data_IF_575380565581
#
_entry.id   IF_575380565581
#
_cell.length_a   1.000
_cell.length_b   1.000
_cell.length_c   1.000
_cell.angle_alpha   90.00
_cell.angle_beta   90.00
_cell.angle_gamma   90.00
#
_symmetry.space_group_name_H-M   'P 1'
#
loop_
_entity.id
_entity.type
_entity.pdbx_description
1 polymer ?
#
# COMPACT_ATOMS: atom_id res chain seq x y z
N UNK A 1 -3.99 -22.19 -27.02
CA UNK A 1 -5.55 -21.32 -27.35
C UNK A 1 -6.51 -21.19 -25.59
N UNK A 2 -6.64 -22.80 -25.18
CA UNK A 2 -7.62 -22.73 -24.33
C UNK A 2 -7.07 -21.98 -22.83
N UNK A 3 -5.45 -22.15 -22.58
CA UNK A 3 -4.79 -21.87 -21.49
C UNK A 3 -5.19 -19.77 -21.28
N UNK A 4 -4.51 -19.36 -22.21
CA UNK A 4 -4.74 -17.82 -22.38
C UNK A 4 -5.89 -17.76 -22.52
N UNK A 5 -7.03 -17.87 -22.70
CA UNK A 5 -8.70 -17.57 -22.61
C UNK A 5 -8.92 -17.84 -20.93
N UNK A 6 -8.48 -18.82 -20.38
CA UNK A 6 -8.85 -18.73 -18.59
C UNK A 6 -8.47 -17.91 -18.04
N UNK A 7 -6.77 -17.37 -18.67
CA UNK A 7 -6.29 -16.50 -17.61
C UNK A 7 -6.85 -15.03 -17.63
N UNK A 8 -7.17 -14.70 -18.82
CA UNK A 8 -8.01 -13.53 -19.61
C UNK A 8 -9.33 -13.21 -18.71
N UNK A 9 -9.89 -14.75 -18.73
CA UNK A 9 -11.42 -14.26 -18.04
C UNK A 9 -10.78 -14.38 -16.54
N UNK A 10 -10.21 -15.01 -15.62
CA UNK A 10 -9.67 -14.85 -14.89
C UNK A 10 -9.30 -13.23 -14.14
N UNK A 11 -8.93 -12.68 -14.60
CA UNK A 11 -7.67 -11.11 -14.95
C UNK A 11 -9.38 -10.41 -14.81
N UNK A 12 -10.34 -10.42 -15.96
CA UNK A 12 -11.60 -9.33 -16.15
C UNK A 12 -12.30 -10.16 -14.98
N UNK A 13 -12.55 -11.35 -14.19
CA UNK A 13 -13.27 -10.93 -13.13
C UNK A 13 -12.40 -10.62 -11.99
N UNK A 14 -11.41 -10.67 -11.98
CA UNK A 14 -10.58 -9.53 -10.97
C UNK A 14 -11.03 -8.24 -10.70
N UNK A 15 -10.29 -7.84 -11.95
CA UNK A 15 -11.34 -6.95 -12.27
C UNK A 15 -12.26 -6.09 -11.93
N UNK A 16 -13.34 -6.51 -11.92
CA UNK A 16 -14.56 -6.43 -12.14
C UNK A 16 -14.85 -6.26 -10.59
N UNK A 17 -14.28 -7.43 -9.83
CA UNK A 17 -14.75 -7.68 -8.28
C UNK A 17 -13.63 -6.94 -7.63
N UNK A 18 -12.46 -5.91 -7.80
CA UNK A 18 -12.31 -4.90 -7.49
C UNK A 18 -13.24 -3.62 -7.64
N UNK A 19 -14.22 -3.12 -8.50
CA UNK A 19 -14.79 -2.40 -8.45
C UNK A 19 -15.73 -2.52 -8.13
N UNK A 20 -16.36 -3.67 -7.54
CA UNK A 20 -17.62 -3.92 -7.03
C UNK A 20 -17.39 -3.95 -4.77
N UNK A 21 -16.33 -4.38 -4.95
CA UNK A 21 -15.85 -3.88 -3.13
C UNK A 21 -15.17 -2.91 -3.17
N UNK A 22 -14.75 -1.94 -4.59
CA UNK A 22 -14.45 -0.21 -3.61
C UNK A 22 -15.55 0.46 -3.67
N UNK A 23 -16.65 -0.37 -4.15
CA UNK A 23 -17.67 0.42 -4.30
C UNK A 23 -19.10 0.67 -2.82
N UNK A 24 -18.74 -1.14 -2.51
CA UNK A 24 -19.79 -1.61 -1.64
C UNK A 24 -19.17 -2.34 -0.47
N UNK A 25 -18.32 -2.21 -0.13
CA UNK A 25 -16.99 -3.14 0.54
C UNK A 25 -17.38 -4.68 0.54
N UNK A 26 -16.97 -5.52 1.45
CA UNK A 26 -17.16 -7.10 1.39
C UNK A 26 -18.67 -7.25 1.19
N UNK A 27 -19.24 -6.88 2.63
CA UNK A 27 -20.97 -7.16 2.87
C UNK A 27 -21.31 -6.54 1.90
N UNK A 28 -21.37 -5.49 0.96
CA UNK A 28 -22.50 -4.86 0.00
C UNK A 28 -22.16 -5.36 -1.08
N UNK A 29 -21.15 -6.22 -2.01
CA UNK A 29 -20.71 -6.74 -3.02
C UNK A 29 -21.46 -7.71 -2.84
N UNK A 30 -21.96 -8.45 -4.62
CA UNK A 30 -22.80 -9.24 -5.00
C UNK A 30 -22.03 -9.41 -5.87
N UNK A 31 -22.30 -11.10 -6.13
CA UNK A 31 -21.53 -11.87 -6.96
C UNK A 31 -22.24 -11.79 -8.35
N UNK A 32 -23.28 -11.59 -8.43
CA UNK A 32 -24.15 -11.14 -9.64
C UNK A 32 -23.59 -10.07 -10.58
N UNK A 33 -23.41 -8.69 -10.01
CA UNK A 33 -22.91 -7.59 -10.44
C UNK A 33 -21.70 -7.79 -10.91
N UNK A 34 -20.66 -8.82 -10.29
CA UNK A 34 -19.12 -8.93 -10.58
C UNK A 34 -19.58 -9.92 -11.71
N UNK A 35 -20.49 -10.87 -12.14
CA UNK A 35 -20.85 -11.39 -13.42
C UNK A 35 -21.20 -10.83 -14.40
N UNK A 36 -22.34 -10.03 -14.11
CA UNK A 36 -22.31 -8.81 -15.28
C UNK A 36 -21.63 -7.54 -15.76
N UNK A 37 -20.56 -7.03 -15.12
CA UNK A 37 -19.39 -5.97 -14.80
C UNK A 37 -18.19 -7.18 -15.81
N UNK A 38 -17.61 -8.28 -15.24
CA UNK A 38 -17.10 -9.20 -16.26
C UNK A 38 -17.42 -9.74 -17.50
N UNK A 39 -18.31 -9.37 -18.02
CA UNK A 39 -19.03 -10.53 -18.94
C UNK A 39 -18.74 -11.60 -19.05
N UNK A 40 -19.10 -12.38 -17.51
CA UNK A 40 -18.49 -13.84 -17.07
C UNK A 40 -20.49 -14.28 -16.29
N UNK A 41 -20.28 -15.58 -16.13
CA UNK A 41 -21.49 -15.87 -15.34
C UNK A 41 -21.07 -16.33 -14.10
N UNK A 42 -22.12 -16.67 -13.33
CA UNK A 42 -21.56 -16.85 -11.31
C UNK A 42 -21.36 -18.51 -11.55
N UNK A 43 -21.39 -19.09 -12.23
CA UNK A 43 -20.77 -20.65 -12.57
C UNK A 43 -19.21 -20.57 -12.40
N UNK A 44 -18.71 -19.43 -13.82
CA UNK A 44 -17.33 -19.48 -13.97
C UNK A 44 -16.58 -18.44 -12.94
N UNK A 45 -17.40 -17.76 -12.43
CA UNK A 45 -16.46 -17.09 -10.97
C UNK A 45 -16.94 -18.24 -9.86
N UNK A 46 -17.51 -18.95 -9.60
CA UNK A 46 -17.36 -19.65 -8.29
C UNK A 46 -16.69 -21.49 -9.19
N UNK A 47 -16.41 -21.34 -10.26
CA UNK A 47 -15.28 -22.63 -10.64
C UNK A 47 -14.10 -21.56 -10.59
N UNK A 48 -13.63 -20.41 -10.74
CA UNK A 48 -12.40 -19.82 -10.15
C UNK A 48 -11.74 -19.59 -9.13
N UNK A 49 -13.30 -19.27 -7.91
CA UNK A 49 -12.98 -18.62 -6.90
C UNK A 49 -13.33 -19.36 -5.98
N UNK A 50 -14.49 -20.35 -6.06
CA UNK A 50 -15.26 -20.94 -5.01
C UNK A 50 -15.76 -20.24 -4.53
N UNK A 51 -15.77 -19.35 -3.58
CA UNK A 51 -16.57 -18.22 -2.71
C UNK A 51 -16.30 -16.55 -3.23
N UNK A 52 -17.12 -15.81 -3.13
CA UNK A 52 -17.01 -14.60 -2.63
C UNK A 52 -16.02 -14.06 -1.76
N UNK A 53 -15.82 -15.14 -0.76
CA UNK A 53 -14.40 -14.68 0.45
C UNK A 53 -13.77 -15.29 -0.38
N UNK A 54 -12.98 -16.07 -1.27
CA UNK A 54 -11.47 -16.31 -1.47
C UNK A 54 -11.64 -15.69 -2.51
N UNK A 55 -12.61 -14.64 -3.25
CA UNK A 55 -12.58 -14.08 -4.94
C UNK A 55 -11.69 -12.77 -3.62
N UNK A 56 -12.52 -12.16 -2.74
CA UNK A 56 -11.78 -10.96 -2.07
C UNK A 56 -10.89 -11.29 -1.67
N UNK A 57 -10.36 -12.16 -1.01
CA UNK A 57 -9.03 -12.78 -0.58
C UNK A 57 -8.08 -12.47 -1.64
N UNK A 58 -7.84 -13.16 -2.81
CA UNK A 58 -7.51 -12.88 -3.88
C UNK A 58 -7.09 -11.62 -4.36
N UNK A 59 -8.22 -10.53 -4.23
CA UNK A 59 -7.92 -9.32 -4.50
C UNK A 59 -7.14 -8.39 -3.56
N UNK A 60 -7.69 -8.72 -2.18
CA UNK A 60 -6.30 -8.29 -1.11
C UNK A 60 -5.00 -8.53 -1.65
N UNK A 61 -4.52 -10.09 -2.18
CA UNK A 61 -3.48 -10.77 -2.00
C UNK A 61 -2.74 -9.80 -3.12
N UNK A 62 -3.20 -10.08 -4.07
CA UNK A 62 -2.66 -8.71 -5.21
C UNK A 62 -2.89 -7.12 -4.87
N UNK A 63 -3.33 -6.56 -4.02
CA UNK A 63 -3.31 -5.27 -3.29
C UNK A 63 -1.89 -5.33 -2.92
N UNK A 64 -1.55 -6.16 -1.29
CA UNK A 64 -0.32 -6.59 -0.93
C UNK A 64 1.07 -6.72 -1.75
N UNK A 65 0.76 -7.64 -2.73
CA UNK A 65 1.72 -7.82 -3.62
C UNK A 65 2.47 -6.70 -4.44
N UNK A 66 0.91 -5.90 -4.71
CA UNK A 66 1.41 -4.76 -5.82
C UNK A 66 2.12 -3.35 -4.80
N UNK A 67 1.63 -3.48 -3.64
CA UNK A 67 2.44 -2.75 -2.40
C UNK A 67 4.11 -3.13 -2.24
N UNK A 68 4.10 -3.82 -2.20
CA UNK A 68 4.95 -4.87 -1.44
C UNK A 68 6.29 -5.22 -2.52
N UNK A 69 5.56 -5.39 -3.77
CA UNK A 69 7.09 -5.42 -4.70
C UNK A 69 7.91 -4.15 -4.93
N UNK A 70 7.23 -2.75 -4.50
CA UNK A 70 8.42 -1.04 -4.78
C UNK A 70 9.38 -1.52 -3.59
N UNK A 71 8.73 -2.20 -2.55
CA UNK A 71 9.64 -2.27 -1.12
C UNK A 71 10.82 -3.17 -1.52
N UNK A 72 10.51 -4.30 -1.72
CA UNK A 72 11.72 -5.40 -2.45
C UNK A 72 12.46 -4.79 -3.47
N UNK A 73 12.22 -4.31 -5.00
CA UNK A 73 12.74 -3.69 -5.32
C UNK A 73 14.07 -2.69 -4.59
N UNK A 74 13.39 -1.56 -3.73
CA UNK A 74 13.94 -0.65 -2.92
C UNK A 74 15.32 -1.54 -2.14
N UNK A 75 14.75 -2.23 -1.13
CA UNK A 75 15.52 -3.23 -0.24
C UNK A 75 16.83 -3.86 -1.08
N UNK A 76 16.75 -4.15 -2.08
CA UNK A 76 17.55 -4.82 -3.21
C UNK A 76 18.65 -3.86 -4.13
N UNK A 77 18.52 -2.58 -4.08
CA UNK A 77 19.13 -1.54 -4.30
C UNK A 77 20.07 -1.24 -3.74
N UNK A 78 21.74 -1.19 -3.84
CA UNK A 78 22.43 -0.78 -2.85
C UNK A 78 22.91 0.75 -3.12
N UNK A 79 22.19 1.26 -2.06
CA UNK A 79 21.82 2.77 -2.36
C UNK A 79 21.76 3.14 -0.71
N UNK A 80 22.93 4.42 -0.28
CA UNK A 80 22.68 4.63 0.95
C UNK A 80 21.49 5.01 1.58
N UNK A 81 21.45 4.84 2.92
CA UNK A 81 20.36 4.88 3.76
C UNK A 81 19.19 6.29 3.41
N UNK A 82 20.13 7.17 3.32
CA UNK A 82 19.21 8.33 3.22
C UNK A 82 18.26 7.67 1.72
N UNK A 83 18.90 7.58 0.65
CA UNK A 83 18.33 7.05 -0.86
C UNK A 83 17.31 6.39 -0.21
N UNK A 84 17.83 4.97 0.45
CA UNK A 84 16.68 3.77 0.18
C UNK A 84 15.59 4.71 1.22
N UNK A 85 15.42 5.33 2.06
CA UNK A 85 14.56 5.86 2.65
C UNK A 85 13.51 6.99 1.95
N UNK A 86 14.22 7.53 1.53
CA UNK A 86 13.81 8.57 0.40
C UNK A 86 12.90 7.87 -0.92
N UNK A 87 13.12 6.81 -1.48
CA UNK A 87 12.87 6.03 -2.74
C UNK A 87 11.60 5.27 -1.61
N UNK A 88 11.49 4.74 -0.46
CA UNK A 88 10.96 4.11 -0.04
C UNK A 88 9.09 4.80 -0.01
N UNK A 89 9.73 6.13 0.47
CA UNK A 89 8.77 7.53 1.14
C UNK A 89 7.73 7.49 0.06
N UNK A 90 8.84 7.95 -1.23
CA UNK A 90 8.16 8.54 -2.63
C UNK A 90 7.67 8.11 -3.71
N UNK A 91 7.80 6.17 -3.49
CA UNK A 91 7.56 5.53 -4.17
C UNK A 91 6.13 4.84 -3.34
N UNK A 92 6.14 4.68 -2.05
CA UNK A 92 5.00 4.45 -1.53
C UNK A 92 3.77 5.32 -1.88
N UNK A 93 3.87 6.74 -1.64
CA UNK A 93 3.14 8.19 -2.17
C UNK A 93 2.49 8.11 -3.29
N UNK A 94 3.48 7.34 -4.66
CA UNK A 94 2.86 7.22 -5.93
C UNK A 94 2.23 6.03 -5.78
N UNK A 95 2.52 5.44 -5.23
CA UNK A 95 1.48 3.93 -5.17
C UNK A 95 0.15 4.48 -4.97
N UNK A 96 -0.03 4.90 -3.58
CA UNK A 96 -1.08 5.40 -3.07
C UNK A 96 -1.67 6.28 -4.60
N UNK A 97 -1.40 7.46 -4.85
CA UNK A 97 -1.32 8.05 -5.91
C UNK A 97 -1.81 7.19 -7.25
N UNK A 98 -1.88 6.19 -7.59
CA UNK A 98 -2.20 5.37 -8.78
C UNK A 98 -2.98 4.13 -8.53
N UNK A 99 -3.17 4.34 -7.42
CA UNK A 99 -4.48 2.97 -6.75
C UNK A 99 -5.51 3.70 -5.99
N UNK A 100 -6.08 4.49 -5.98
CA UNK A 100 -6.97 5.10 -5.01
C UNK A 100 -8.47 3.84 -4.94
N UNK A 101 -8.61 3.32 -5.96
CA UNK A 101 -9.42 1.92 -5.31
C UNK A 101 -8.93 1.16 -4.37
N UNK A 102 -7.22 0.67 -4.30
CA UNK A 102 -6.78 -0.12 -3.49
C UNK A 102 -7.40 0.62 -1.94
N UNK A 103 -6.72 1.62 -2.19
CA UNK A 103 -6.66 2.44 -0.62
C UNK A 103 -8.08 2.48 0.07
N UNK A 104 -9.60 2.53 -1.17
CA UNK A 104 -10.57 2.23 -0.40
C UNK A 104 -10.88 0.80 0.13
N UNK A 105 -10.56 0.11 -0.96
CA UNK A 105 -10.79 -1.50 -0.36
C UNK A 105 -10.13 -1.53 1.31
N UNK A 106 -8.83 -1.32 1.15
CA UNK A 106 -8.18 -1.60 2.69
C UNK A 106 -8.91 -0.32 3.97
N UNK A 107 -9.52 0.62 2.99
CA UNK A 107 -9.99 1.34 4.63
C UNK A 107 -11.83 0.40 4.77
N UNK A 108 -12.03 -0.19 4.02
CA UNK A 108 -13.59 -1.29 4.17
C UNK A 108 -13.10 -1.75 4.99
N UNK A 109 -11.99 -3.01 4.65
CA UNK A 109 -12.03 -3.61 5.31
C UNK A 109 -11.06 -3.58 6.72
N UNK A 110 -10.38 -2.61 6.91
CA UNK A 110 -9.87 -1.93 8.36
C UNK A 110 -11.45 -1.37 9.22
N UNK A 111 -12.49 -0.75 8.84
CA UNK A 111 -13.88 -0.63 9.24
C UNK A 111 -14.19 -1.47 9.60
N UNK A 112 -14.12 -2.74 9.09
CA UNK A 112 -15.11 -4.32 9.56
C UNK A 112 -13.81 -5.04 10.27
N UNK A 113 -12.90 -4.55 10.76
CA UNK A 113 -11.89 -5.20 11.52
C UNK A 113 -11.05 -5.99 11.19
N UNK A 114 -10.66 -5.80 10.08
CA UNK A 114 -9.97 -6.67 9.28
C UNK A 114 -9.98 -7.90 9.62
N UNK A 115 -11.32 -9.04 9.22
CA UNK A 115 -11.28 -9.97 9.32
C UNK A 115 -10.93 -11.47 8.21
N UNK A 116 -10.37 -10.19 7.19
CA UNK A 116 -10.09 -11.22 5.88
C UNK A 116 -8.44 -10.54 5.74
N UNK A 117 -7.90 -9.38 5.91
CA UNK A 117 -5.90 -9.55 6.19
C UNK A 117 -6.00 -10.18 7.03
N UNK A 118 -6.24 -10.63 8.29
CA UNK A 118 -5.51 -11.49 9.79
C UNK A 118 -5.88 -12.89 9.18
N UNK A 119 -6.77 -13.21 8.26
CA UNK A 119 -7.14 -14.52 7.40
C UNK A 119 -6.26 -14.99 6.78
N UNK A 120 -5.83 -13.54 5.69
CA UNK A 120 -4.72 -13.88 4.87
C UNK A 120 -3.47 -13.88 5.35
N UNK A 121 -3.15 -13.03 5.94
CA UNK A 121 -2.00 -13.16 7.11
C UNK A 121 -1.46 -14.33 7.46
N UNK A 122 -2.57 -15.41 8.28
CA UNK A 122 -2.61 -16.45 8.95
C UNK A 122 -2.37 -17.70 7.56
N UNK A 123 -3.11 -17.32 6.64
CA UNK A 123 -2.52 -18.11 5.71
C UNK A 123 -1.34 -17.85 4.83
N UNK A 124 -0.92 -16.79 4.45
CA UNK A 124 0.51 -16.77 3.82
C UNK A 124 1.70 -16.39 4.91
N UNK A 125 1.57 -16.69 6.50
CA UNK A 125 2.58 -15.78 7.26
C UNK A 125 3.65 -16.34 6.92
N UNK A 126 4.28 -16.76 6.07
CA UNK A 126 6.09 -16.78 5.72
C UNK A 126 6.27 -16.89 3.80
N UNK A 127 5.25 -16.52 3.42
CA UNK A 127 5.44 -15.72 1.86
C UNK A 127 6.02 -14.53 1.60
N UNK A 128 6.16 -14.21 0.07
CA UNK A 128 7.30 -13.17 0.37
C UNK A 128 6.52 -11.76 0.51
N UNK A 129 5.32 -11.70 0.33
CA UNK A 129 5.20 -10.37 0.13
C UNK A 129 4.41 -10.27 1.44
N UNK A 130 4.64 -10.81 2.65
CA UNK A 130 4.04 -10.63 4.03
C UNK A 130 5.39 -10.45 4.50
N UNK A 131 6.61 -11.21 4.09
CA UNK A 131 7.82 -10.89 4.52
C UNK A 131 8.81 -9.48 4.71
N UNK A 132 8.19 -8.61 3.61
CA UNK A 132 8.13 -7.62 3.43
C UNK A 132 8.27 -6.52 4.91
N UNK A 133 7.11 -6.23 5.78
CA UNK A 133 7.27 -5.69 6.82
C UNK A 133 8.33 -6.02 7.93
N UNK A 134 8.57 -7.23 7.67
CA UNK A 134 9.64 -7.98 8.70
C UNK A 134 11.24 -7.67 8.25
N UNK A 135 11.02 -7.71 7.14
CA UNK A 135 12.33 -6.89 5.90
C UNK A 135 12.81 -6.01 6.41
N UNK A 136 11.39 -4.72 6.80
CA UNK A 136 11.77 -3.04 7.13
C UNK A 136 11.91 -3.13 8.40
N UNK A 137 11.27 -3.87 9.14
CA UNK A 137 11.40 -4.16 10.85
C UNK A 137 12.95 -3.90 10.76
N UNK A 138 13.67 -5.64 10.29
CA UNK A 138 15.02 -5.46 10.17
C UNK A 138 15.98 -4.70 9.62
N UNK A 139 16.03 -4.17 8.60
CA UNK A 139 16.59 -3.05 7.95
C UNK A 139 16.83 -1.63 9.05
N UNK A 140 15.58 -1.57 9.85
CA UNK A 140 15.12 -0.43 10.83
C UNK A 140 16.47 -0.43 12.27
N UNK A 141 15.78 -1.88 12.50
CA UNK A 141 16.50 -2.41 14.14
C UNK A 141 18.12 -2.63 13.38
N UNK A 142 18.85 -2.71 12.20
CA UNK A 142 20.02 -2.80 12.05
C UNK A 142 20.44 -1.79 11.61
N UNK A 143 20.01 -1.19 11.23
CA UNK A 143 20.44 0.81 10.93
C UNK A 143 20.70 1.24 12.46
N UNK A 144 19.63 1.32 13.48
CA UNK A 144 19.87 1.86 14.34
C UNK A 144 21.16 1.30 15.31
N UNK A 145 20.85 -0.16 15.29
CA UNK A 145 22.32 -1.04 16.08
C UNK A 145 23.90 -0.48 15.75
N UNK A 146 24.01 0.46 14.23
CA UNK A 146 24.93 0.52 13.50
C UNK A 146 25.29 2.21 14.13
N UNK A 147 24.29 2.91 14.87
CA UNK A 147 24.23 3.92 14.87
C UNK A 147 24.32 4.84 13.78
N UNK A 148 23.58 4.55 12.40
CA UNK A 148 23.33 5.37 11.41
C UNK A 148 22.08 5.78 11.70
N UNK A 149 21.07 5.65 12.41
CA UNK A 149 19.99 5.80 13.13
C UNK A 149 19.54 6.75 14.51
N UNK A 150 19.41 7.49 14.78
CA UNK A 150 19.32 7.57 16.47
C UNK A 150 18.41 6.31 16.92
N UNK A 151 18.24 6.68 18.43
CA UNK A 151 17.44 5.70 18.66
C UNK A 151 16.23 5.57 19.16
N UNK A 152 15.50 4.80 17.87
CA UNK A 152 13.71 5.09 18.09
C UNK A 152 13.36 3.66 18.19
N UNK A 153 12.02 3.18 18.28
CA UNK A 153 11.37 2.49 18.23
C UNK A 153 10.85 2.28 16.85
N UNK A 154 11.69 0.67 16.18
CA UNK A 154 11.33 0.95 14.50
C UNK A 154 10.31 0.38 14.12
N UNK A 155 8.78 -0.60 14.89
CA UNK A 155 7.69 -0.65 14.53
C UNK A 155 6.98 1.02 14.66
N UNK A 156 6.96 1.56 16.10
CA UNK A 156 6.37 2.76 15.70
C UNK A 156 6.64 4.11 14.71
N UNK A 157 8.00 3.78 14.30
CA UNK A 157 8.22 4.77 13.46
C UNK A 157 8.10 4.07 12.01
N UNK A 158 7.80 3.30 11.70
CA UNK A 158 7.18 2.60 10.25
C UNK A 158 5.59 2.73 10.08
N UNK A 159 5.24 2.28 11.64
CA UNK A 159 3.20 3.33 11.51
C UNK A 159 3.53 5.01 11.50
N UNK A 160 4.37 5.52 11.77
CA UNK A 160 4.06 7.02 11.53
C UNK A 160 4.30 7.56 10.58
N UNK A 161 5.59 6.18 9.54
CA UNK A 161 5.60 6.80 8.34
C UNK A 161 4.81 6.42 6.93
N UNK A 162 3.92 5.62 7.61
CA UNK A 162 3.03 4.73 6.55
C UNK A 162 1.61 5.76 6.99
N UNK A 163 1.54 6.68 7.80
CA UNK A 163 0.18 7.39 8.60
C UNK A 163 1.03 8.70 7.80
N UNK A 164 1.75 8.89 7.41
CA UNK A 164 1.98 10.54 7.07
C UNK A 164 1.92 10.49 5.81
N UNK A 165 2.41 9.42 4.84
CA UNK A 165 1.95 8.93 3.76
C UNK A 165 0.66 8.85 3.72
N UNK A 166 -0.06 8.06 3.61
CA UNK A 166 -1.79 7.57 3.76
C UNK A 166 -2.65 8.50 4.22
N UNK A 167 -2.07 9.12 5.59
CA UNK A 167 -3.29 10.03 5.44
C UNK A 167 -3.94 10.64 4.58
N UNK A 168 -3.29 11.97 4.02
CA UNK A 168 -4.17 12.61 2.92
C UNK A 168 -4.60 12.39 2.01
N UNK A 169 -4.58 10.47 1.44
CA UNK A 169 -4.97 10.52 0.52
C UNK A 169 -6.47 9.27 1.35
N UNK A 170 -6.45 9.27 2.12
CA UNK A 170 -7.45 8.71 3.03
C UNK A 170 -8.68 9.76 3.26
N UNK A 171 -8.26 11.01 3.59
CA UNK A 171 -8.91 12.02 4.21
C UNK A 171 -8.80 13.08 2.91
N UNK A 172 -8.67 12.73 1.90
CA UNK A 172 -8.59 13.87 0.82
C UNK A 172 -9.63 15.00 0.78
N UNK A 173 -11.01 14.54 0.48
CA UNK A 173 -12.15 15.04 0.16
C UNK A 173 -12.31 16.22 1.50
N UNK A 174 -11.64 16.06 2.60
CA UNK A 174 -11.83 16.99 3.96
C UNK A 174 -10.64 17.74 3.71
N UNK A 175 -9.71 17.21 3.73
CA UNK A 175 -8.01 18.33 3.51
C UNK A 175 -8.01 19.30 2.62
N UNK A 176 -8.62 19.10 1.08
CA UNK A 176 -8.94 19.71 0.20
C UNK A 176 -10.12 20.90 0.44
N UNK A 177 -10.75 20.50 1.36
CA UNK A 177 -11.58 21.88 1.98
C UNK A 177 -10.79 22.76 2.98
N UNK A 178 -10.73 21.78 4.28
CA UNK A 178 -9.92 22.36 5.38
C UNK A 178 -9.00 22.76 4.98
N UNK A 179 -7.87 23.37 3.84
CA UNK A 179 -6.70 23.87 3.92
C UNK A 179 -7.24 24.05 2.99
N UNK A 180 -8.47 24.78 1.78
CA UNK A 180 -7.94 25.17 0.57
C UNK A 180 -7.37 24.56 -0.26
N UNK A 181 -7.03 23.43 -1.00
CA UNK A 181 -6.42 22.94 -1.65
C UNK A 181 -6.85 22.20 -3.11
N UNK A 182 -6.57 23.21 -3.99
CA UNK A 182 -6.96 23.60 -4.88
C UNK A 182 -6.51 21.90 -5.79
N UNK A 183 -7.69 21.18 -5.99
CA UNK A 183 -7.76 20.27 -6.91
C UNK A 183 -6.99 20.23 -8.29
N UNK A 184 -6.80 21.34 -9.12
CA UNK A 184 -6.08 21.45 -10.59
C UNK A 184 -4.82 20.92 -10.16
N UNK A 185 -4.23 22.15 -8.97
CA UNK A 185 -3.15 21.91 -8.35
C UNK A 185 -2.51 20.71 -7.65
N UNK A 186 -3.45 19.62 -7.65
CA UNK A 186 -3.34 18.52 -6.30
C UNK A 186 -1.30 17.93 -6.62
N UNK A 187 -1.43 17.58 -8.21
CA UNK A 187 0.10 17.26 -8.34
C UNK A 187 1.35 18.49 -8.01
N UNK A 188 1.25 19.29 -8.06
CA UNK A 188 2.24 20.09 -7.33
C UNK A 188 1.88 19.84 -5.51
N UNK A 189 1.07 20.14 -5.42
CA UNK A 189 1.21 19.62 -3.67
C UNK A 189 1.05 18.05 -3.34
N UNK A 190 1.30 17.23 -4.27
CA UNK A 190 1.58 15.79 -3.53
C UNK A 190 2.98 15.85 -3.74
N UNK A 191 3.43 16.35 -4.66
CA UNK A 191 5.53 16.60 -5.17
C UNK A 191 5.43 17.64 -3.82
N UNK A 192 5.11 18.43 -3.52
CA UNK A 192 5.36 19.23 -1.99
C UNK A 192 5.64 18.20 -1.15
N UNK A 193 4.32 17.37 -0.86
CA UNK A 193 4.12 16.63 0.27
C UNK A 193 5.25 15.19 0.56
N UNK A 194 5.93 14.81 -0.32
CA UNK A 194 6.95 14.19 -1.20
C UNK A 194 7.92 14.69 -0.16
N UNK A 195 8.36 15.58 -0.81
CA UNK A 195 9.42 16.02 0.11
C UNK A 195 9.58 17.01 1.55
N UNK A 196 8.34 16.94 2.14
CA UNK A 196 7.76 17.89 3.12
C UNK A 196 8.38 16.45 4.14
N UNK A 197 7.47 15.25 4.22
CA UNK A 197 7.78 13.58 4.40
C UNK A 197 9.01 13.20 4.66
N UNK A 198 9.26 13.47 3.52
CA UNK A 198 11.12 13.03 3.49
C UNK A 198 12.03 13.30 4.31
N UNK A 199 11.48 15.05 4.52
CA UNK A 199 12.78 16.14 5.14
C UNK A 199 12.04 15.56 6.70
N UNK A 200 11.01 15.62 7.10
CA UNK A 200 10.30 15.26 8.77
C UNK A 200 11.35 14.13 8.74
N UNK A 201 10.85 12.74 8.05
CA UNK A 201 11.45 11.83 8.88
C UNK A 201 13.60 11.81 8.71
N UNK A 202 13.92 12.39 7.79
CA UNK A 202 15.21 11.97 7.65
C UNK A 202 15.92 13.16 9.15
N UNK A 203 15.39 14.25 8.91
CA UNK A 203 15.13 15.21 10.56
C UNK A 203 15.15 14.41 11.57
N UNK A 204 14.38 13.66 11.34
CA UNK A 204 13.67 13.00 12.86
C UNK A 204 14.62 11.66 13.12
N UNK A 205 14.64 10.99 12.26
CA UNK A 205 15.39 10.10 12.24
C UNK A 205 17.41 9.68 12.31
N UNK A 206 18.04 11.07 11.29
CA UNK A 206 19.22 11.21 11.39
C UNK A 206 19.71 11.74 12.93
N UNK A 207 20.94 11.07 12.79
CA UNK A 207 21.57 11.36 14.33
C UNK A 207 22.20 13.02 14.45
N UNK A 208 22.42 13.51 14.95
CA UNK A 208 22.47 15.15 15.98
C UNK A 208 23.70 15.65 14.60
N UNK A 209 24.83 14.63 14.61
CA UNK A 209 25.81 14.70 13.89
C UNK A 209 26.00 14.66 12.93
N UNK A 210 25.34 14.47 11.99
CA UNK A 210 24.84 14.40 10.68
C UNK A 210 23.73 15.50 10.07
N UNK A 211 23.09 15.96 10.92
CA UNK A 211 21.93 17.07 11.31
C UNK A 211 23.05 18.60 10.69
N UNK A 212 24.18 18.61 10.92
CA UNK A 212 25.20 19.98 10.85
C UNK A 212 25.60 19.94 9.41
N UNK A 213 26.04 19.10 8.99
CA UNK A 213 26.42 19.03 7.19
C UNK A 213 25.81 19.05 6.75
N UNK A 214 24.01 18.75 6.50
CA UNK A 214 23.07 19.42 5.91
C UNK A 214 22.89 20.68 5.57
N UNK A 215 23.36 21.51 6.80
CA UNK A 215 22.68 22.87 6.71
C UNK A 215 23.56 23.27 5.82
N UNK A 216 24.73 23.52 5.21
CA UNK A 216 25.94 24.22 4.45
C UNK A 216 25.45 23.75 3.23
N UNK A 217 24.19 23.23 1.98
CA UNK A 217 23.94 22.94 1.25
C UNK A 217 22.20 23.63 0.95
#
# INVERSE_FOLDING_TARGET
MKQVNSQETKQRILNAAVGEFVEYGYDGAHMQRIAEKSGSNKSIIYYYFKSKENLYEEVLSSIFEKAFDNVEMALNKKMSLKKTLTYLIENYINFLEQNPSLLRIMMWENASGGKHIKKLMKKHGSDSAFNVAEKLLRLLEDTIKRGELRHVDATQTIISVVGMCAFYFITKPSNQIVWNIDPEAEAEFIKQRKKAIVDLILHGLLPETEKAKNKDH
#
